data_IF_203876315521
#
_entry.id   IF_203876315521
#
_cell.length_a   1.000
_cell.length_b   1.000
_cell.length_c   1.000
_cell.angle_alpha   90.00
_cell.angle_beta   90.00
_cell.angle_gamma   90.00
#
_symmetry.space_group_name_H-M   'P 1'
#
loop_
_entity.id
_entity.type
_entity.pdbx_description
1 polymer ?
#
# COMPACT_ATOMS: atom_id res chain seq x y z
N UNK A 1 -0.20 -9.38 3.01
CA UNK A 1 -0.31 -7.62 2.76
C UNK A 1 -1.09 -6.90 4.13
N UNK A 2 -0.26 -6.01 4.51
CA UNK A 2 -0.67 -5.30 5.92
C UNK A 2 -1.37 -3.96 5.95
N UNK A 3 -2.09 -3.83 6.78
CA UNK A 3 -2.98 -2.23 6.79
C UNK A 3 -2.94 -1.79 8.13
N UNK A 4 -2.81 -0.56 8.22
CA UNK A 4 -3.29 0.22 9.56
C UNK A 4 -4.26 0.71 9.42
N UNK A 5 -5.48 0.39 8.58
CA UNK A 5 -6.53 0.46 8.56
C UNK A 5 -7.94 0.22 9.28
N UNK A 6 -8.16 -0.81 10.05
CA UNK A 6 -8.65 -1.60 10.33
C UNK A 6 -10.20 -2.02 9.57
N UNK A 7 -10.75 -0.60 9.15
CA UNK A 7 -11.86 -1.04 8.53
C UNK A 7 -11.57 -1.86 6.91
N UNK A 8 -10.32 -1.27 6.50
CA UNK A 8 -10.55 -1.20 4.73
C UNK A 8 -9.73 -3.05 5.22
N UNK A 9 -9.31 -3.73 6.14
CA UNK A 9 -9.02 -5.20 6.52
C UNK A 9 -9.85 -5.69 6.71
N UNK A 10 -11.02 -5.52 7.27
CA UNK A 10 -12.34 -5.93 7.47
C UNK A 10 -13.05 -6.19 6.07
N UNK A 11 -13.18 -4.94 5.33
CA UNK A 11 -14.03 -4.86 4.18
C UNK A 11 -13.45 -5.60 3.02
N UNK A 12 -11.77 -5.94 2.88
CA UNK A 12 -11.64 -6.78 2.05
C UNK A 12 -12.00 -8.45 2.44
N UNK A 13 -11.81 -8.48 3.95
CA UNK A 13 -12.07 -9.95 4.28
C UNK A 13 -13.33 -10.43 4.30
N UNK A 14 -14.31 -9.02 3.96
CA UNK A 14 -16.12 -9.79 3.88
C UNK A 14 -16.28 -9.30 3.01
N UNK A 15 -15.08 -9.28 1.65
CA UNK A 15 -15.21 -9.11 0.06
C UNK A 15 -16.51 -7.71 -0.07
N UNK A 16 -17.17 -7.04 1.05
CA UNK A 16 -17.69 -5.53 0.53
C UNK A 16 -17.73 -4.94 1.43
N UNK A 17 -17.97 -3.32 0.96
CA UNK A 17 -18.11 -1.99 2.32
C UNK A 17 -19.28 -1.26 1.64
N UNK A 18 -19.73 -0.51 2.12
CA UNK A 18 -20.73 0.12 1.81
C UNK A 18 -20.48 1.33 0.38
N UNK A 19 -19.38 1.92 0.57
CA UNK A 19 -18.85 3.14 -0.60
C UNK A 19 -18.89 2.00 -2.02
N UNK A 20 -19.68 2.35 -3.01
CA UNK A 20 -19.50 1.76 -4.11
C UNK A 20 -18.19 1.92 -4.50
N UNK A 21 -17.53 2.88 -4.25
CA UNK A 21 -16.35 3.17 -5.25
C UNK A 21 -15.05 2.14 -4.56
N UNK A 22 -15.26 1.61 -3.11
CA UNK A 22 -14.30 0.64 -2.21
C UNK A 22 -14.95 -0.66 -3.17
N UNK A 23 -15.88 -1.03 -3.38
CA UNK A 23 -16.39 -2.36 -3.84
C UNK A 23 -15.47 -2.22 -4.78
N UNK A 24 -15.00 -1.57 -6.04
CA UNK A 24 -14.20 -1.75 -7.07
C UNK A 24 -12.88 -2.17 -7.09
N UNK A 25 -12.26 -1.48 -5.81
CA UNK A 25 -10.72 -1.93 -5.42
C UNK A 25 -11.21 -3.17 -5.23
N UNK A 26 -12.01 -3.45 -3.81
CA UNK A 26 -12.01 -5.17 -3.73
C UNK A 26 -11.89 -6.07 -4.61
N UNK A 27 -13.28 -5.89 -6.18
CA UNK A 27 -13.26 -6.66 -7.05
C UNK A 27 -11.40 -6.75 -7.77
N UNK A 28 -11.43 -5.46 -7.85
CA UNK A 28 -9.82 -5.83 -8.70
C UNK A 28 -8.62 -6.83 -8.27
N UNK A 29 -8.86 -6.42 -6.76
CA UNK A 29 -7.68 -7.23 -5.89
C UNK A 29 -8.78 -8.82 -5.65
N UNK A 30 -9.67 -9.55 -5.71
CA UNK A 30 -9.61 -10.75 -6.25
C UNK A 30 -10.02 -10.83 -7.65
N UNK A 31 -9.67 -9.98 -8.46
CA UNK A 31 -9.28 -10.65 -9.63
C UNK A 31 -8.02 -10.68 -10.10
N UNK A 32 -6.88 -9.65 -9.25
CA UNK A 32 -5.91 -9.77 -9.65
C UNK A 32 -5.18 -11.02 -9.04
N UNK A 33 -5.82 -11.82 -7.14
CA UNK A 33 -5.99 -12.84 -6.90
C UNK A 33 -5.91 -14.20 -8.07
N UNK A 34 -7.11 -14.26 -8.76
CA UNK A 34 -7.79 -15.21 -9.05
C UNK A 34 -6.95 -15.50 -10.48
N UNK A 35 -6.19 -14.08 -10.99
CA UNK A 35 -5.54 -13.95 -12.58
C UNK A 35 -4.02 -14.36 -12.09
N UNK A 36 -3.73 -14.60 -10.88
CA UNK A 36 -2.28 -14.31 -10.85
C UNK A 36 -2.72 -16.01 -9.80
N UNK A 37 -3.27 -16.92 -9.28
CA UNK A 37 -3.60 -18.02 -8.76
C UNK A 37 -2.78 -17.66 -7.68
N UNK A 38 -2.92 -16.54 -7.05
CA UNK A 38 -2.36 -16.53 -5.68
C UNK A 38 -3.30 -16.19 -4.50
N UNK A 39 -3.12 -16.57 -3.06
CA UNK A 39 -3.90 -15.74 -2.03
C UNK A 39 -3.24 -14.56 -1.31
N UNK A 40 -3.95 -13.48 -1.14
CA UNK A 40 -3.06 -12.43 -0.80
C UNK A 40 -3.96 -12.44 1.06
N UNK A 41 -3.34 -13.00 1.96
CA UNK A 41 -3.50 -12.57 3.39
C UNK A 41 -3.53 -10.96 3.52
N UNK A 42 -4.65 -10.08 3.95
CA UNK A 42 -5.00 -9.71 4.81
C UNK A 42 -4.74 -9.27 6.46
N UNK A 43 -3.76 -8.22 6.63
CA UNK A 43 -3.99 -8.28 7.98
C UNK A 43 -3.71 -6.74 8.76
N UNK A 44 -4.34 -6.90 9.87
CA UNK A 44 -4.12 -5.11 10.59
C UNK A 44 -3.28 -4.94 11.14
N UNK A 45 -2.24 -3.73 11.53
CA UNK A 45 -1.13 -3.74 12.03
C UNK A 45 -1.12 -2.43 12.46
N UNK A 46 -0.47 -2.35 13.48
CA UNK A 46 -0.77 -0.80 14.50
C UNK A 46 0.22 0.26 13.25
N UNK A 47 -0.50 1.25 13.46
CA UNK A 47 -0.22 2.39 12.59
C UNK A 47 1.48 2.78 13.00
N UNK A 48 2.03 2.85 14.26
CA UNK A 48 3.67 2.21 14.14
C UNK A 48 4.10 1.62 13.61
N UNK A 49 3.73 0.71 13.42
CA UNK A 49 4.33 -0.63 12.81
C UNK A 49 4.39 -0.63 11.18
N UNK A 50 3.12 0.69 10.90
CA UNK A 50 3.15 1.22 9.05
C UNK A 50 3.95 2.36 9.28
N UNK A 51 4.52 2.83 9.76
CA UNK A 51 5.59 3.72 10.02
C UNK A 51 5.98 3.88 8.69
N UNK A 52 6.55 2.98 8.51
CA UNK A 52 7.54 3.61 6.77
C UNK A 52 6.91 3.65 5.46
N UNK A 53 5.90 2.79 5.77
CA UNK A 53 4.58 3.40 4.41
C UNK A 53 3.70 4.63 4.34
N UNK A 54 3.82 5.44 5.55
CA UNK A 54 3.63 6.69 6.18
C UNK A 54 4.36 7.64 5.55
N UNK A 55 5.38 7.30 5.53
CA UNK A 55 6.64 8.19 5.03
C UNK A 55 6.59 8.10 3.97
N UNK A 56 6.31 7.13 3.15
CA UNK A 56 6.30 6.95 1.32
C UNK A 56 5.13 7.55 1.26
N UNK A 57 4.05 7.34 1.86
CA UNK A 57 2.42 7.68 1.12
C UNK A 57 2.39 9.44 1.22
N UNK A 58 3.56 10.04 2.11
CA UNK A 58 3.48 11.55 3.14
C UNK A 58 4.35 12.29 1.96
N UNK A 59 5.41 11.45 1.02
CA UNK A 59 6.56 11.91 0.23
C UNK A 59 7.68 12.16 1.29
N UNK A 60 7.54 11.72 2.52
CA UNK A 60 8.76 11.98 3.11
C UNK A 60 10.19 11.14 3.33
N UNK A 61 10.34 10.91 1.60
CA UNK A 61 11.36 9.91 1.25
C UNK A 61 13.15 10.04 2.44
N UNK A 62 13.15 11.53 2.44
CA UNK A 62 14.33 11.83 3.65
C UNK A 62 14.65 11.07 4.46
N UNK A 63 13.39 11.01 5.21
CA UNK A 63 13.27 10.22 6.52
C UNK A 63 12.68 8.88 6.34
N UNK A 64 12.09 8.71 5.58
CA UNK A 64 12.04 6.79 5.52
C UNK A 64 13.44 6.40 5.36
N UNK A 65 14.32 6.83 3.97
CA UNK A 65 15.75 6.65 3.61
C UNK A 65 16.58 6.54 5.10
N UNK A 66 16.19 7.79 5.76
CA UNK A 66 16.99 7.75 7.47
C UNK A 66 16.93 6.47 8.62
N UNK A 67 15.65 6.13 7.79
CA UNK A 67 14.91 4.67 9.25
C UNK A 67 15.40 3.48 8.73
N UNK A 68 15.51 3.76 6.80
CA UNK A 68 15.67 2.55 5.91
C UNK A 68 16.80 2.60 5.11
N UNK A 69 18.61 2.73 5.74
CA UNK A 69 19.90 2.53 4.91
C UNK A 69 20.27 1.73 3.93
N UNK A 70 19.52 0.60 4.24
CA UNK A 70 19.39 -0.41 3.49
C UNK A 70 19.13 -0.23 2.03
N UNK A 71 17.39 0.34 1.82
CA UNK A 71 16.54 0.50 0.98
C UNK A 71 16.96 1.54 -0.28
N UNK A 72 18.39 2.27 -0.16
CA UNK A 72 19.35 3.30 -1.08
C UNK A 72 19.26 2.31 -2.18
N UNK A 73 18.02 1.19 -2.71
CA UNK A 73 18.43 0.89 -4.34
C UNK A 73 16.53 0.50 -4.55
N UNK A 74 15.14 1.28 -3.21
CA UNK A 74 14.58 1.51 -3.68
C UNK A 74 14.73 2.46 -5.14
N UNK A 75 14.57 2.55 -6.04
CA UNK A 75 14.18 3.01 -7.63
C UNK A 75 12.77 3.81 -7.29
N UNK A 76 13.14 4.92 -6.99
CA UNK A 76 11.92 5.41 -7.20
C UNK A 76 11.41 5.57 -8.34
N UNK A 77 10.56 4.92 -9.30
CA UNK A 77 10.34 4.60 -10.24
C UNK A 77 9.73 6.37 -10.21
N UNK A 78 10.12 7.09 -10.74
CA UNK A 78 10.20 8.55 -10.61
C UNK A 78 9.25 8.27 -12.27
N UNK A 79 7.84 8.56 -12.76
CA UNK A 79 7.57 8.89 -14.19
C UNK A 79 8.75 9.83 -14.36
N UNK A 80 9.11 9.95 -15.78
CA UNK A 80 10.08 10.27 -16.66
C UNK A 80 9.88 12.30 -16.36
N UNK A 81 8.77 12.69 -16.26
CA UNK A 81 7.64 13.70 -15.86
C UNK A 81 7.77 14.81 -14.82
N UNK A 82 8.37 14.08 -13.76
CA UNK A 82 9.47 14.55 -12.84
C UNK A 82 10.64 14.32 -12.13
N UNK A 83 11.48 14.63 -13.31
CA UNK A 83 12.83 13.90 -13.15
C UNK A 83 13.63 15.82 -13.19
N UNK A 84 12.87 16.75 -13.36
CA UNK A 84 13.34 17.81 -14.12
C UNK A 84 13.30 18.65 -12.34
N UNK A 85 12.82 18.14 -11.36
CA UNK A 85 12.42 18.93 -9.80
C UNK A 85 13.31 18.59 -8.85
N UNK A 86 14.42 18.12 -9.27
CA UNK A 86 15.45 18.02 -8.56
C UNK A 86 17.01 18.29 -8.93
#
# INVERSE_FOLDING_TARGET
MWTDNQANAEAIYNGYYRQPEINNIIAQIYQAQIQGCFSVKFEYIPGRANSQADLLSRNRHREFLKHNPTARYLHLIIPSEYSDLI
#
